data_IF_819330701668
#
_entry.id   IF_819330701668
#
_cell.length_a   1.000
_cell.length_b   1.000
_cell.length_c   1.000
_cell.angle_alpha   90.00
_cell.angle_beta   90.00
_cell.angle_gamma   90.00
#
_symmetry.space_group_name_H-M   'P 1'
#
loop_
_entity.id
_entity.type
_entity.pdbx_description
1 polymer ?
#
# COMPACT_ATOMS: atom_id res chain seq x y z
N UNK A 1 16.31 -15.12 -3.79
CA UNK A 1 15.93 -16.29 -4.86
C UNK A 1 14.63 -16.38 -4.03
N UNK A 2 13.50 -16.25 -5.08
CA UNK A 2 12.27 -16.56 -4.23
C UNK A 2 11.66 -18.10 -3.41
N UNK A 3 11.59 -18.42 -2.51
CA UNK A 3 11.57 -19.35 -1.85
C UNK A 3 10.77 -20.55 -2.56
N UNK A 4 11.00 -21.57 -3.13
CA UNK A 4 9.99 -22.64 -3.86
C UNK A 4 8.73 -23.14 -3.56
N UNK A 5 7.63 -22.87 -3.92
CA UNK A 5 5.85 -23.22 -3.72
C UNK A 5 6.02 -24.29 -2.67
N UNK A 6 6.60 -25.40 -2.89
CA UNK A 6 7.12 -26.47 -1.78
C UNK A 6 7.29 -26.37 -0.56
N UNK A 7 7.87 -25.43 -0.57
CA UNK A 7 7.99 -25.02 0.87
C UNK A 7 7.20 -24.06 2.29
N UNK A 8 5.99 -23.81 1.32
CA UNK A 8 4.79 -23.14 2.06
C UNK A 8 4.56 -23.50 3.15
N UNK A 9 4.17 -23.40 4.62
CA UNK A 9 3.84 -23.86 5.51
C UNK A 9 2.36 -24.10 5.34
N UNK A 10 1.72 -23.60 4.61
CA UNK A 10 0.27 -23.76 4.68
C UNK A 10 -0.47 -23.59 3.51
N UNK A 11 -1.85 -23.41 3.11
CA UNK A 11 -2.56 -23.03 1.94
C UNK A 11 -3.58 -22.02 2.56
N UNK A 12 -4.01 -20.93 1.57
CA UNK A 12 -4.92 -19.92 2.13
C UNK A 12 -6.33 -20.65 1.74
N UNK A 13 -7.77 -19.46 2.28
CA UNK A 13 -9.06 -19.54 1.62
C UNK A 13 -9.17 -19.68 0.40
N UNK A 14 -7.88 -19.43 -0.67
CA UNK A 14 -7.84 -19.35 -2.14
C UNK A 14 -7.63 -20.55 -2.55
N UNK A 15 -7.15 -21.87 -1.71
CA UNK A 15 -6.22 -22.34 -2.43
C UNK A 15 -4.69 -22.02 -2.63
N UNK A 16 -4.28 -20.99 -2.23
CA UNK A 16 -2.84 -20.48 -2.55
C UNK A 16 -1.85 -20.50 -1.53
N UNK A 17 -1.30 -21.01 -1.57
CA UNK A 17 0.08 -21.45 -1.00
C UNK A 17 0.61 -20.01 -0.46
N UNK A 18 0.82 -20.92 1.02
CA UNK A 18 1.07 -18.97 2.26
C UNK A 18 2.34 -19.38 3.10
N UNK A 19 3.08 -18.56 3.44
CA UNK A 19 3.95 -18.34 3.94
C UNK A 19 3.81 -18.00 5.51
N UNK A 20 2.68 -17.19 5.91
CA UNK A 20 2.10 -16.60 6.48
C UNK A 20 2.98 -15.46 6.77
N UNK A 21 2.02 -14.22 7.46
CA UNK A 21 3.01 -12.91 8.10
C UNK A 21 4.14 -13.18 9.11
N UNK A 22 5.24 -12.59 9.04
CA UNK A 22 6.18 -13.16 10.10
C UNK A 22 6.17 -11.89 11.43
N UNK A 23 5.92 -12.33 12.36
CA UNK A 23 6.07 -11.67 13.76
C UNK A 23 7.27 -10.90 13.96
N UNK A 24 7.25 -9.69 13.76
CA UNK A 24 8.81 -9.16 14.30
C UNK A 24 8.84 -8.90 15.38
N UNK A 25 7.79 -8.50 16.44
CA UNK A 25 7.62 -8.25 17.58
C UNK A 25 6.42 -8.74 18.21
N UNK A 26 6.25 -9.70 19.01
CA UNK A 26 5.22 -10.40 19.35
C UNK A 26 3.62 -9.25 20.54
N UNK A 27 4.60 -8.22 21.10
CA UNK A 27 4.08 -7.31 21.92
C UNK A 27 4.99 -6.24 22.22
N UNK A 28 4.58 -5.50 22.01
CA UNK A 28 5.32 -3.70 21.80
C UNK A 28 4.40 -2.61 22.23
N UNK A 29 4.51 -1.66 22.75
CA UNK A 29 3.52 -0.34 22.37
C UNK A 29 3.62 0.59 21.45
N UNK A 30 2.99 1.36 20.64
CA UNK A 30 3.33 2.10 19.23
C UNK A 30 4.38 2.84 19.80
N UNK A 31 4.43 3.50 21.22
CA UNK A 31 5.91 4.53 21.23
C UNK A 31 7.38 4.07 20.99
N UNK A 32 7.08 2.51 22.25
CA UNK A 32 8.15 1.91 21.48
C UNK A 32 8.58 1.39 20.04
N UNK A 33 7.82 1.34 19.61
CA UNK A 33 8.12 1.16 17.98
C UNK A 33 8.74 1.88 17.24
N UNK A 34 7.51 2.96 17.84
CA UNK A 34 8.44 4.64 16.84
C UNK A 34 9.89 5.11 17.14
N UNK A 35 10.05 5.11 18.56
CA UNK A 35 11.80 4.64 19.11
C UNK A 35 12.34 4.22 18.34
N UNK A 36 12.01 2.22 18.28
CA UNK A 36 12.90 2.08 17.16
C UNK A 36 12.91 2.32 16.10
N UNK A 37 11.55 2.72 15.17
CA UNK A 37 11.93 3.23 14.09
C UNK A 37 13.10 4.24 13.72
N UNK A 38 13.03 5.07 14.64
CA UNK A 38 13.91 6.51 14.52
C UNK A 38 15.41 6.06 14.13
N UNK A 39 15.63 4.89 14.85
CA UNK A 39 17.17 4.13 14.82
C UNK A 39 17.39 2.95 13.81
N UNK A 40 16.36 2.34 13.45
CA UNK A 40 16.42 1.20 12.57
C UNK A 40 15.27 1.37 11.04
N UNK A 41 15.32 2.73 10.90
CA UNK A 41 14.22 3.15 9.89
C UNK A 41 15.03 2.65 8.26
N UNK A 42 14.23 1.85 7.38
CA UNK A 42 14.89 1.09 6.08
C UNK A 42 15.56 -0.34 6.49
N UNK A 43 15.26 -0.54 7.76
CA UNK A 43 15.63 -1.65 8.06
C UNK A 43 14.90 -2.85 7.78
N UNK A 44 13.75 -2.66 8.41
CA UNK A 44 12.56 -3.30 8.01
C UNK A 44 11.47 -2.47 7.12
N UNK A 45 10.79 -3.17 5.94
CA UNK A 45 9.96 -2.30 5.37
C UNK A 45 8.94 -3.26 5.15
N UNK A 46 7.86 -2.53 4.86
CA UNK A 46 6.58 -3.19 4.51
C UNK A 46 5.76 -3.64 6.07
N UNK A 47 5.89 -3.62 7.19
CA UNK A 47 5.35 -3.84 8.68
C UNK A 47 4.13 -3.40 8.56
N UNK A 48 3.38 -4.18 9.77
CA UNK A 48 2.09 -3.57 9.86
C UNK A 48 2.07 -3.57 11.83
N UNK A 49 1.77 -2.25 12.55
CA UNK A 49 1.48 -2.55 13.94
C UNK A 49 -0.22 -3.02 14.38
N UNK A 50 -0.52 -3.75 14.78
CA UNK A 50 -1.63 -4.41 15.38
C UNK A 50 -1.98 -4.61 17.05
N UNK A 51 -2.72 -3.65 16.95
CA UNK A 51 -3.13 -3.81 18.77
C UNK A 51 -3.50 -5.04 19.11
N UNK A 52 -3.10 -5.72 20.12
CA UNK A 52 -3.97 -6.75 20.77
C UNK A 52 -5.34 -6.43 21.36
N UNK A 53 -6.25 -7.60 21.28
CA UNK A 53 -7.43 -7.68 22.01
C UNK A 53 -7.20 -7.53 23.86
N UNK A 54 -6.08 -7.75 24.32
CA UNK A 54 -5.94 -7.32 25.95
C UNK A 54 -5.91 -6.17 26.55
N UNK A 55 -7.10 -5.08 25.46
CA UNK A 55 -7.30 -3.80 26.34
C UNK A 55 -6.17 -2.88 27.15
N UNK A 56 -4.89 -3.67 26.72
CA UNK A 56 -3.38 -2.91 26.73
C UNK A 56 -3.30 -1.69 25.95
N UNK A 57 -2.54 -0.99 25.59
CA UNK A 57 -1.97 -0.32 24.17
C UNK A 57 -0.88 -1.18 23.83
N UNK A 58 -0.57 -2.33 24.34
CA UNK A 58 0.39 -3.32 23.55
C UNK A 58 -0.17 -3.61 22.28
N UNK A 59 0.92 -3.66 20.45
CA UNK A 59 0.25 -4.32 19.81
C UNK A 59 1.43 -5.68 19.38
N UNK A 60 1.60 -6.04 18.17
CA UNK A 60 2.33 -6.54 17.66
C UNK A 60 2.96 -6.16 16.13
N UNK A 61 4.09 -6.28 15.49
CA UNK A 61 4.75 -5.74 14.60
C UNK A 61 5.00 -6.87 13.57
N UNK A 62 4.26 -7.07 12.42
CA UNK A 62 3.62 -8.08 11.35
C UNK A 62 4.71 -7.32 10.06
N UNK A 63 5.08 -8.28 9.57
CA UNK A 63 5.48 -8.33 8.13
C UNK A 63 4.64 -8.89 7.44
N UNK A 64 4.07 -8.68 6.29
CA UNK A 64 3.10 -9.35 5.41
C UNK A 64 3.97 -9.27 4.36
N UNK A 65 4.82 -8.63 3.84
CA UNK A 65 5.95 -9.19 2.46
C UNK A 65 7.18 -8.74 3.04
N UNK A 66 7.99 -10.04 2.63
CA UNK A 66 9.41 -10.11 2.33
C UNK A 66 9.69 -9.82 0.71
N UNK A 67 10.83 -9.12 0.65
CA UNK A 67 11.41 -8.60 -0.29
C UNK A 67 11.56 -9.60 -1.87
N UNK A 68 10.71 -9.83 -2.58
CA UNK A 68 10.74 -10.52 -3.26
C UNK A 68 10.99 -9.80 -4.89
N UNK A 69 11.88 -11.00 -5.28
CA UNK A 69 11.87 -9.94 -6.79
C UNK A 69 10.58 -9.30 -7.37
N UNK A 70 9.82 -10.53 -7.57
CA UNK A 70 8.29 -10.78 -8.10
C UNK A 70 7.40 -9.10 -7.09
N UNK A 71 7.35 -9.27 -6.02
CA UNK A 71 7.20 -8.07 -5.05
C UNK A 71 7.76 -6.55 -5.81
N UNK A 72 8.63 -6.73 -5.70
CA UNK A 72 9.93 -5.40 -5.97
C UNK A 72 9.39 -4.87 -7.16
N UNK A 73 9.29 -5.93 -8.48
CA UNK A 73 9.45 -5.65 -10.00
C UNK A 73 8.31 -5.53 -10.01
N UNK A 74 6.64 -5.85 -9.20
CA UNK A 74 5.58 -5.22 -9.45
C UNK A 74 5.14 -4.03 -8.70
N UNK A 75 5.60 -3.79 -7.76
CA UNK A 75 5.93 -2.52 -7.06
C UNK A 75 6.22 -1.40 -8.05
N UNK A 76 7.41 -1.49 -9.11
CA UNK A 76 7.96 -0.89 -10.00
C UNK A 76 7.35 -0.84 -10.97
N UNK A 77 6.81 -1.66 -11.68
CA UNK A 77 5.74 -1.35 -12.78
C UNK A 77 4.69 -1.24 -12.30
N UNK A 78 4.05 -1.16 -11.72
CA UNK A 78 2.69 -0.23 -11.27
C UNK A 78 3.05 1.36 -10.94
N UNK A 79 4.25 1.50 -10.44
CA UNK A 79 4.66 3.17 -10.20
C UNK A 79 4.99 4.12 -11.60
N UNK A 80 5.59 2.86 -12.19
CA UNK A 80 6.09 3.71 -13.33
C UNK A 80 4.82 3.90 -14.28
N UNK A 81 4.08 3.00 -14.35
CA UNK A 81 2.81 3.03 -14.75
C UNK A 81 1.84 4.24 -14.23
N UNK A 82 1.89 4.31 -13.15
CA UNK A 82 0.96 5.90 -12.53
C UNK A 82 1.99 7.06 -13.30
N UNK A 83 3.41 6.98 -12.78
CA UNK A 83 4.36 8.40 -13.64
C UNK A 83 3.75 8.69 -14.74
N UNK A 84 3.76 7.91 -15.69
CA UNK A 84 3.62 7.59 -17.52
C UNK A 84 2.17 7.78 -17.20
N UNK A 85 1.17 7.86 -16.46
CA UNK A 85 -0.62 8.45 -16.67
C UNK A 85 -0.43 9.89 -15.76
N UNK A 86 0.32 10.30 -15.12
CA UNK A 86 0.28 11.41 -14.34
C UNK A 86 0.84 12.46 -15.43
N UNK A 87 2.44 11.74 -16.00
CA UNK A 87 3.06 12.88 -17.14
C UNK A 87 2.40 13.27 -18.19
N UNK A 88 1.36 12.18 -18.91
CA UNK A 88 0.39 11.85 -20.38
C UNK A 88 -0.40 13.56 -19.91
N UNK A 89 -1.32 12.58 -18.72
CA UNK A 89 -2.36 13.89 -18.49
C UNK A 89 -2.42 15.13 -18.17
N UNK A 90 -1.41 15.74 -17.62
CA UNK A 90 -1.07 16.93 -17.35
C UNK A 90 -0.35 17.55 -18.40
N UNK A 91 -0.16 16.93 -19.80
CA UNK A 91 0.75 17.21 -20.53
C UNK A 91 2.18 18.13 -20.46
N UNK A 92 3.05 17.49 -19.21
CA UNK A 92 3.82 18.70 -18.86
C UNK A 92 4.99 17.33 -18.27
N UNK A 93 5.83 17.10 -18.71
CA UNK A 93 7.55 15.96 -18.92
C UNK A 93 7.52 16.25 -17.43
N UNK A 94 7.62 17.38 -16.72
CA UNK A 94 7.94 17.86 -14.83
C UNK A 94 6.90 17.48 -13.92
N UNK A 95 5.58 17.15 -14.20
CA UNK A 95 4.68 16.93 -13.04
C UNK A 95 5.40 16.14 -12.08
N UNK A 96 6.11 15.32 -12.65
CA UNK A 96 6.35 14.02 -11.61
C UNK A 96 7.82 14.94 -10.72
N UNK A 97 8.49 15.93 -11.21
CA UNK A 97 8.91 16.25 -10.10
C UNK A 97 8.50 17.08 -9.17
N UNK A 98 7.19 17.48 -9.07
CA UNK A 98 6.40 18.08 -7.71
C UNK A 98 5.22 16.76 -6.85
N UNK A 99 6.01 15.41 -7.09
CA UNK A 99 5.86 14.41 -6.72
C UNK A 99 6.78 13.72 -5.88
N UNK A 100 6.57 13.43 -4.40
CA UNK A 100 7.70 12.49 -3.74
C UNK A 100 7.05 11.16 -3.46
N UNK A 101 8.16 10.41 -3.75
CA UNK A 101 7.50 8.46 -3.89
C UNK A 101 8.05 8.07 -2.99
N UNK A 102 7.84 7.25 -1.70
CA UNK A 102 8.56 6.83 -0.77
C UNK A 102 7.33 5.46 -0.20
N UNK A 103 7.57 5.20 1.34
CA UNK A 103 7.09 4.05 1.66
C UNK A 103 6.86 4.69 2.99
N UNK A 104 6.00 5.58 3.22
CA UNK A 104 5.48 6.12 4.63
C UNK A 104 5.08 5.49 5.49
N UNK A 105 5.48 5.83 6.75
CA UNK A 105 4.59 4.99 7.88
C UNK A 105 3.38 6.18 8.64
N UNK A 106 2.81 5.49 8.19
CA UNK A 106 1.20 6.04 9.29
C UNK A 106 0.33 5.57 9.92
N UNK A 107 0.26 6.06 11.20
CA UNK A 107 -1.06 5.36 12.11
C UNK A 107 -2.49 5.92 12.07
N UNK A 108 -3.11 5.09 11.53
CA UNK A 108 -4.75 5.10 11.74
C UNK A 108 -5.62 4.15 12.06
N UNK A 109 -6.08 4.96 13.27
CA UNK A 109 -6.43 4.78 14.79
C UNK A 109 -5.04 4.53 15.94
N UNK A 110 -5.72 3.34 16.19
CA UNK A 110 -4.71 2.56 16.79
C UNK A 110 -4.12 1.70 16.10
N UNK A 111 -3.96 1.37 14.44
CA UNK A 111 -3.19 0.47 13.63
C UNK A 111 -1.59 1.40 13.40
N UNK A 112 -0.90 0.72 13.27
CA UNK A 112 0.25 1.23 11.99
C UNK A 112 0.34 0.62 10.57
N UNK A 113 0.56 1.14 9.35
CA UNK A 113 1.32 0.48 8.57
C UNK A 113 2.36 1.60 7.92
N UNK A 114 3.08 0.67 7.28
CA UNK A 114 3.82 0.80 6.35
C UNK A 114 3.39 0.97 4.66
N UNK A 115 3.25 1.40 3.85
CA UNK A 115 2.39 1.61 2.50
C UNK A 115 4.00 0.77 1.50
N UNK A 116 3.27 0.15 0.52
CA UNK A 116 4.58 -0.48 -0.15
C UNK A 116 5.20 0.38 -1.30
N UNK A 117 4.15 1.39 -1.59
CA UNK A 117 5.06 2.57 -2.36
C UNK A 117 3.77 3.51 -2.27
N UNK A 118 3.48 4.70 -2.42
CA UNK A 118 2.93 5.72 -1.86
C UNK A 118 3.51 7.49 -2.82
N UNK A 119 2.54 7.87 -3.31
CA UNK A 119 2.82 9.25 -3.76
C UNK A 119 2.39 10.35 -3.28
N UNK A 120 3.31 11.27 -3.09
CA UNK A 120 2.36 12.73 -2.10
C UNK A 120 3.12 13.73 -2.84
N UNK A 121 2.05 14.79 -3.54
CA UNK A 121 2.36 16.29 -3.91
C UNK A 121 3.33 17.30 -2.86
N UNK A 122 4.26 17.24 -3.57
CA UNK A 122 5.92 17.97 -2.88
C UNK A 122 4.64 19.43 -2.21
N UNK A 123 5.21 20.19 -0.98
CA UNK A 123 4.10 21.31 -0.50
C UNK A 123 2.82 20.77 -0.30
N UNK A 124 2.24 19.61 0.29
CA UNK A 124 1.55 19.59 0.98
C UNK A 124 1.65 19.57 2.69
N UNK A 125 1.18 20.96 2.99
CA UNK A 125 1.28 21.47 4.33
C UNK A 125 0.27 21.14 5.10
N UNK A 126 0.51 20.42 6.57
CA UNK A 126 -0.14 19.82 7.64
C UNK A 126 -0.70 21.54 8.19
N UNK A 127 -2.47 21.92 8.25
CA UNK A 127 -2.66 23.10 8.14
C UNK A 127 -3.76 23.44 7.40
N UNK A 128 -4.17 22.42 6.49
CA UNK A 128 -5.75 22.61 6.25
C UNK A 128 -6.59 21.64 6.39
N UNK A 129 -7.86 21.41 5.52
CA UNK A 129 -8.64 19.96 5.89
C UNK A 129 -7.94 18.80 5.58
N UNK A 130 -6.71 18.85 5.48
CA UNK A 130 -5.83 17.81 5.18
C UNK A 130 -5.52 16.76 6.87
N UNK A 131 -5.93 15.66 6.67
CA UNK A 131 -5.61 14.80 7.85
C UNK A 131 -4.33 14.28 8.04
N UNK A 132 -3.99 14.70 8.99
CA UNK A 132 -2.20 14.25 9.69
C UNK A 132 -2.19 12.78 9.97
N UNK A 133 -0.88 12.08 9.32
CA UNK A 133 -0.68 10.74 9.14
C UNK A 133 0.55 10.94 11.29
N UNK A 134 1.04 10.24 11.60
CA UNK A 134 2.33 10.47 12.65
C UNK A 134 3.26 11.15 12.12
N UNK A 135 4.34 11.69 13.23
CA UNK A 135 5.29 12.72 13.19
C UNK A 135 4.65 13.93 12.56
N UNK A 136 3.24 14.48 12.53
CA UNK A 136 2.83 15.38 11.37
C UNK A 136 3.03 15.87 10.55
N UNK A 137 3.21 14.80 9.41
CA UNK A 137 3.35 14.58 8.13
C UNK A 137 1.88 14.47 7.56
N UNK A 138 1.14 14.58 6.52
CA UNK A 138 0.53 14.70 5.50
C UNK A 138 0.12 13.30 5.19
N UNK A 139 -1.24 12.82 4.89
CA UNK A 139 -1.29 11.50 4.74
C UNK A 139 -1.16 11.38 2.91
N UNK A 140 -0.22 9.92 2.37
CA UNK A 140 0.02 9.90 0.80
C UNK A 140 -1.48 9.97 0.39
N UNK A 141 -1.38 10.70 -0.80
CA UNK A 141 -2.35 11.18 -1.88
C UNK A 141 -2.58 9.65 -2.76
N UNK A 142 -1.61 8.74 -2.87
CA UNK A 142 -2.01 7.53 -3.34
C UNK A 142 -1.22 6.41 -2.92
N UNK A 143 -1.52 5.37 -2.57
CA UNK A 143 -0.84 4.47 -2.05
C UNK A 143 -1.01 3.24 -3.09
N UNK A 144 -0.24 2.15 -3.11
CA UNK A 144 -0.01 1.10 -3.97
C UNK A 144 0.33 -0.06 -2.66
N UNK A 145 -0.02 -0.92 -2.58
CA UNK A 145 -0.02 -2.28 -1.96
C UNK A 145 -0.07 -3.57 -2.55
N UNK A 146 0.86 -4.70 -2.41
CA UNK A 146 0.94 -5.51 -2.92
C UNK A 146 1.08 -6.96 -1.80
N UNK A 147 0.10 -7.57 -2.31
CA UNK A 147 -0.02 -8.47 -1.55
C UNK A 147 0.60 -10.07 -2.51
N UNK A 148 1.78 -10.86 -1.86
CA UNK A 148 2.11 -12.15 -2.10
C UNK A 148 2.42 -13.30 -1.46
N UNK A 149 2.79 -13.83 -1.14
CA UNK A 149 3.71 -14.97 -0.53
C UNK A 149 3.00 -14.85 0.99
N UNK A 150 3.49 -14.00 1.90
CA UNK A 150 3.20 -13.89 3.45
C UNK A 150 1.66 -13.11 3.17
N UNK A 151 1.09 -12.94 2.56
CA UNK A 151 -0.28 -11.71 2.61
C UNK A 151 -0.96 -12.48 1.77
N UNK A 152 -2.12 -11.88 1.99
CA UNK A 152 -3.79 -12.41 1.55
C UNK A 152 -4.26 -11.81 0.46
N UNK A 153 -5.34 -11.77 -0.03
CA UNK A 153 -6.14 -11.34 -0.84
C UNK A 153 -7.38 -10.20 0.29
N UNK A 154 -7.69 -10.92 1.18
CA UNK A 154 -8.97 -10.68 2.28
C UNK A 154 -7.95 -9.16 3.36
N UNK A 155 -6.60 -10.06 3.51
CA UNK A 155 -5.68 -8.70 4.30
C UNK A 155 -5.28 -7.78 3.60
N UNK A 156 -4.79 -7.78 2.01
CA UNK A 156 -5.00 -6.75 1.61
C UNK A 156 -6.15 -5.34 1.03
N UNK A 157 -7.24 -6.38 0.97
CA UNK A 157 -8.72 -5.63 1.06
C UNK A 157 -8.68 -4.92 2.02
N UNK A 158 -8.80 -5.43 3.69
CA UNK A 158 -8.68 -5.40 4.66
C UNK A 158 -7.98 -4.00 4.65
N UNK A 159 -6.48 -3.71 4.23
CA UNK A 159 -5.50 -2.62 4.67
C UNK A 159 -5.70 -1.61 3.39
N UNK A 160 -6.32 -2.05 1.95
CA UNK A 160 -7.07 -0.51 1.47
C UNK A 160 -7.86 -0.34 1.88
N UNK A 161 -8.65 -1.16 2.65
CA UNK A 161 -10.13 -0.32 3.54
C UNK A 161 -10.40 0.98 4.41
N UNK A 162 -8.66 0.35 5.24
CA UNK A 162 -8.25 1.36 6.46
C UNK A 162 -7.33 2.44 5.37
N UNK A 163 -6.73 2.30 4.37
CA UNK A 163 -5.70 3.80 3.23
C UNK A 163 -7.22 4.01 3.27
N UNK A 164 -8.55 4.25 2.77
CA UNK A 164 -9.93 4.90 2.14
C UNK A 164 -11.00 5.25 3.62
N UNK A 165 -10.44 4.60 4.92
CA UNK A 165 -11.50 5.74 5.96
C UNK A 165 -10.98 6.58 5.90
N UNK A 166 -12.35 7.35 6.84
CA UNK A 166 -12.49 8.52 7.28
C UNK A 166 -11.60 9.18 7.97
N UNK A 167 -10.41 8.51 8.86
CA UNK A 167 -9.93 8.95 9.53
C UNK A 167 -8.28 9.19 8.45
N UNK A 168 -7.98 9.15 7.24
CA UNK A 168 -7.29 9.35 6.40
C UNK A 168 -7.46 10.48 5.11
N UNK A 169 -6.55 11.15 4.37
CA UNK A 169 -7.14 11.85 3.50
C UNK A 169 -6.59 11.44 1.94
N UNK A 170 -6.04 9.83 2.23
CA UNK A 170 -5.75 8.85 0.98
C UNK A 170 -6.68 9.06 -0.12
N UNK A 171 -6.76 9.30 -1.52
CA UNK A 171 -7.49 9.38 -2.23
C UNK A 171 -7.62 8.52 -2.91
N UNK A 172 -6.58 7.61 -3.13
CA UNK A 172 -6.31 6.22 -4.50
C UNK A 172 -5.64 5.46 -3.91
N UNK A 173 -6.47 4.54 -3.47
CA UNK A 173 -5.66 3.30 -3.57
C UNK A 173 -5.30 1.93 -4.36
N UNK A 174 -4.20 1.31 -4.48
CA UNK A 174 -4.12 0.63 -5.14
C UNK A 174 -3.83 -0.99 -4.47
N UNK A 175 -4.60 -2.37 -4.83
CA UNK A 175 -3.66 -3.01 -4.25
C UNK A 175 -3.56 -4.05 -5.69
N UNK A 176 -2.37 -5.00 -5.34
CA UNK A 176 -2.30 -5.96 -6.20
C UNK A 176 -2.02 -7.34 -5.27
N UNK A 177 -2.99 -8.03 -5.77
CA UNK A 177 -2.33 -9.72 -5.29
C UNK A 177 -1.93 -10.29 -6.40
N UNK A 178 -0.82 -11.28 -6.12
CA UNK A 178 -0.06 -12.50 -6.97
C UNK A 178 -0.48 -13.74 -5.83
N UNK A 179 -0.91 -14.58 -7.28
CA UNK A 179 -0.96 -15.88 -6.64
C UNK A 179 0.45 -16.84 -6.99
N UNK A 180 1.27 -17.34 -6.39
CA UNK A 180 2.45 -18.07 -6.60
C UNK A 180 2.32 -19.11 -7.50
N UNK A 181 1.28 -19.68 -7.50
CA UNK A 181 0.71 -20.97 -8.47
C UNK A 181 0.34 -20.92 -9.47
N UNK A 182 -0.16 -19.52 -10.10
CA UNK A 182 -0.81 -19.41 -11.49
C UNK A 182 -0.02 -17.81 -12.19
N UNK A 183 -0.20 -17.48 -13.42
CA UNK A 183 -0.44 -16.64 -13.88
C UNK A 183 -1.18 -15.28 -13.43
N UNK A 184 -2.25 -16.12 -12.99
CA UNK A 184 -3.24 -14.85 -12.07
C UNK A 184 -2.73 -13.71 -11.41
N UNK A 185 -3.53 -12.73 -11.26
CA UNK A 185 -3.53 -11.79 -10.89
C UNK A 185 -5.03 -10.99 -10.16
N UNK A 186 -4.70 -10.23 -9.33
CA UNK A 186 -6.09 -9.25 -8.95
C UNK A 186 -5.84 -8.00 -8.66
N UNK A 187 -6.40 -6.74 -9.71
CA UNK A 187 -6.00 -5.47 -8.76
C UNK A 187 -7.16 -5.44 -8.86
N UNK A 188 -7.01 -3.90 -7.14
CA UNK A 188 -8.14 -3.63 -6.95
C UNK A 188 -7.65 -1.98 -6.72
N UNK A 189 -8.73 -1.34 -7.11
CA UNK A 189 -8.78 0.03 -7.31
C UNK A 189 -9.57 0.46 -6.16
N UNK A 190 -9.10 1.48 -5.32
CA UNK A 190 -10.14 1.98 -4.75
C UNK A 190 -10.37 4.06 -4.98
N UNK A 191 -11.31 4.12 -4.78
CA UNK A 191 -11.25 6.38 -5.21
C UNK A 191 -11.90 6.57 -4.57
N UNK A 192 -11.50 7.63 -3.69
CA UNK A 192 -12.60 8.42 -2.85
C UNK A 192 -13.07 9.65 -3.29
N UNK A 193 -14.44 9.96 -2.47
CA UNK A 193 -15.45 10.38 -3.55
C UNK A 193 -16.76 10.11 -3.62
N UNK A 194 -18.15 11.12 -3.25
CA UNK A 194 -19.05 10.16 -3.45
C UNK A 194 -19.31 9.82 -4.68
N UNK A 195 -19.76 9.12 -5.30
CA UNK A 195 -20.13 7.78 -4.56
C UNK A 195 -18.81 6.92 -4.17
N UNK A 196 -17.86 6.38 -3.03
CA UNK A 196 -16.91 5.23 -3.25
C UNK A 196 -16.83 4.69 -4.29
N UNK A 197 -15.96 4.57 -4.94
CA UNK A 197 -15.63 3.33 -6.34
C UNK A 197 -14.92 2.16 -5.50
N UNK A 198 -14.78 1.13 -6.11
CA UNK A 198 -13.93 -0.31 -5.68
C UNK A 198 -14.09 -0.97 -6.90
N UNK A 199 -13.43 -1.06 -8.01
CA UNK A 199 -12.97 -1.78 -8.90
C UNK A 199 -12.14 -3.34 -8.69
N UNK A 200 -12.63 -4.25 -9.04
CA UNK A 200 -11.67 -5.66 -8.91
C UNK A 200 -11.60 -6.06 -10.51
N UNK A 201 -10.11 -6.20 -10.81
CA UNK A 201 -9.90 -6.79 -12.47
C UNK A 201 -8.64 -7.94 -12.12
N UNK A 202 -8.92 -8.70 -12.24
CA UNK A 202 -8.88 -9.97 -12.73
C UNK A 202 -7.41 -9.87 -14.16
N UNK A 203 -6.47 -10.17 -13.73
CA UNK A 203 -5.59 -10.16 -15.33
C UNK A 203 -4.57 -11.43 -14.88
N UNK A 204 -3.45 -11.31 -16.21
CA UNK A 204 -2.79 -12.25 -16.07
C UNK A 204 -2.82 -13.83 -17.15
N UNK A 205 -4.25 -13.68 -17.44
CA UNK A 205 -4.70 -15.59 -17.81
C UNK A 205 -4.34 -14.85 -19.44
N UNK A 206 -4.02 -16.10 -19.85
CA UNK A 206 -3.32 -16.17 -21.11
C UNK A 206 -4.34 -16.11 -22.95
N UNK A 207 -4.67 -14.70 -22.13
CA UNK A 207 -5.25 -13.84 -23.43
C UNK A 207 -4.52 -12.06 -23.70
N UNK A 208 -4.21 -11.49 -24.84
CA UNK A 208 -3.42 -10.86 -24.45
C UNK A 208 -4.30 -9.89 -25.48
N UNK A 209 -4.54 -8.92 -24.12
CA UNK A 209 -4.41 -7.17 -24.29
C UNK A 209 -3.71 -6.87 -23.63
N UNK A 210 -3.15 -5.45 -23.91
CA UNK A 210 -2.27 -4.65 -23.18
C UNK A 210 -3.37 -4.63 -22.03
N UNK A 211 -3.18 -4.60 -20.82
CA UNK A 211 -3.75 -3.97 -19.51
C UNK A 211 -3.64 -2.48 -19.20
N UNK A 212 -4.84 -2.19 -20.14
CA UNK A 212 -4.59 -0.29 -19.92
C UNK A 212 -5.72 -0.14 -18.32
N UNK A 213 -5.08 -0.61 -17.23
CA UNK A 213 -5.62 0.13 -16.46
C UNK A 213 -5.50 1.34 -16.27
N UNK A 214 -6.52 2.54 -16.57
CA UNK A 214 -6.37 3.57 -16.82
C UNK A 214 -7.22 3.87 -15.94
N UNK A 215 -5.95 4.86 -15.05
CA UNK A 215 -6.24 5.54 -13.36
C UNK A 215 -7.19 6.89 -13.57
N UNK A 216 -8.42 7.56 -13.46
CA UNK A 216 -8.93 8.45 -12.87
C UNK A 216 -7.97 9.59 -12.23
N UNK A 217 -6.93 9.77 -12.31
CA UNK A 217 -5.99 10.26 -11.51
C UNK A 217 -5.95 11.89 -11.43
N UNK A 218 -6.53 12.21 -12.79
CA UNK A 218 -6.37 13.64 -13.35
C UNK A 218 -7.62 14.37 -12.05
N UNK A 219 -8.52 13.91 -11.88
CA UNK A 219 -9.36 14.43 -11.25
C UNK A 219 -9.01 14.41 -9.16
N UNK A 220 -8.14 13.71 -8.99
CA UNK A 220 -7.94 13.43 -7.36
C UNK A 220 -6.43 14.27 -7.17
N UNK A 221 -5.60 14.55 -8.25
CA UNK A 221 -4.61 15.32 -8.44
C UNK A 221 -4.40 16.73 -8.01
N UNK A 222 -5.70 17.24 -8.41
CA UNK A 222 -6.09 18.84 -9.07
C UNK A 222 -6.96 19.06 -7.42
N UNK A 223 -6.68 18.82 -7.04
CA UNK A 223 -7.59 19.28 -5.19
C UNK A 223 -6.61 19.42 -4.21
N UNK A 224 -5.43 19.59 -4.79
CA UNK A 224 -4.19 20.30 -4.37
C UNK A 224 -3.07 21.69 -4.67
N UNK A 225 -3.50 22.01 -5.96
CA UNK A 225 -3.08 23.23 -6.44
C UNK A 225 -4.28 23.81 -6.98
N UNK A 226 -4.67 24.83 -5.57
CA UNK A 226 -5.57 25.73 -5.64
C UNK A 226 -4.71 27.01 -5.80
N UNK A 227 -4.34 27.62 -6.82
CA UNK A 227 -3.44 29.21 -6.93
C UNK A 227 -4.00 30.04 -5.88
#
# INVERSE_FOLDING_TARGET
MDDPISNAPTVDEYGDPSWEPVVLCPCITWKEFELWLQHNEGRFRRWAFEPLEDGTDNGQVVIYSLPTETHERTAHRVYRSIMRQICRAGNDHHLDDSLFCGSPTCKIGDLGQEADLALTPVGLSVGGPILQSSRGFAFPNVVVEIAYKNDSLPRLRAKLARWMSDETSVQVAIGIKIFPTSLNRTAILRLRGPPAQVTHVAFGAARPGPLQIVFPLVKCLLFGISS
#
